data_IF_129013997547
#
_entry.id   IF_129013997547
#
_cell.length_a   1.000
_cell.length_b   1.000
_cell.length_c   1.000
_cell.angle_alpha   90.00
_cell.angle_beta   90.00
_cell.angle_gamma   90.00
#
_symmetry.space_group_name_H-M   'P 1'
#
loop_
_entity.id
_entity.type
_entity.pdbx_description
1 polymer ?
#
# COMPACT_ATOMS: atom_id res chain seq x y z
N UNK A 1 -8.64 4.88 -9.73
CA UNK A 1 -7.88 4.75 -8.05
C UNK A 1 -7.61 6.47 -7.74
N UNK A 2 -7.96 6.40 -6.61
CA UNK A 2 -7.71 7.76 -5.56
C UNK A 2 -6.81 7.92 -5.15
N UNK A 3 -5.86 8.52 -5.15
CA UNK A 3 -4.41 9.49 -4.56
C UNK A 3 -4.69 10.53 -3.41
N UNK A 4 -4.56 9.93 -2.24
CA UNK A 4 -4.50 11.04 -0.99
C UNK A 4 -3.20 11.61 -0.39
N UNK A 5 -3.35 12.42 0.22
CA UNK A 5 -1.99 12.84 1.05
C UNK A 5 -2.35 13.79 2.08
N UNK A 6 -1.41 13.79 3.19
CA UNK A 6 -2.00 15.04 4.59
C UNK A 6 -1.80 16.47 4.14
N UNK A 7 -0.87 16.51 2.68
CA UNK A 7 -0.64 17.70 2.20
C UNK A 7 -1.20 17.59 0.89
N UNK A 8 -2.14 17.80 0.38
CA UNK A 8 -3.56 17.48 -0.95
C UNK A 8 -2.56 18.23 -2.19
N UNK A 9 -2.17 19.18 -2.24
CA UNK A 9 -1.31 19.95 -3.15
C UNK A 9 -0.05 18.59 -3.81
N UNK A 10 0.36 17.56 -2.86
CA UNK A 10 1.31 16.77 -3.06
C UNK A 10 0.33 15.54 -3.89
N UNK A 11 -0.66 15.31 -3.76
CA UNK A 11 -1.53 14.75 -4.56
C UNK A 11 -2.03 14.96 -5.80
N UNK A 12 -2.96 16.08 -5.74
CA UNK A 12 -2.99 16.41 -6.98
C UNK A 12 -1.55 17.01 -7.98
N UNK A 13 -0.54 17.32 -7.52
CA UNK A 13 1.01 17.19 -8.44
C UNK A 13 1.28 16.27 -9.10
N UNK A 14 0.83 15.03 -8.69
CA UNK A 14 1.39 13.72 -9.00
C UNK A 14 0.60 12.91 -10.05
N UNK A 15 -0.83 13.42 -9.37
CA UNK A 15 -1.76 13.45 -10.32
C UNK A 15 -1.95 13.63 -12.46
N UNK A 16 -1.50 15.38 -11.59
CA UNK A 16 -1.33 15.84 -12.78
C UNK A 16 -0.36 15.99 -13.96
N UNK A 17 0.74 15.19 -13.22
CA UNK A 17 2.44 14.43 -13.85
C UNK A 17 1.70 13.47 -14.48
N UNK A 18 1.07 12.19 -13.88
CA UNK A 18 0.93 11.10 -14.45
C UNK A 18 0.16 11.07 -15.71
N UNK A 19 -1.01 12.14 -15.62
CA UNK A 19 -2.03 12.25 -16.36
C UNK A 19 -1.70 13.34 -17.53
N UNK A 20 -0.18 14.00 -17.51
CA UNK A 20 0.51 14.64 -18.81
C UNK A 20 1.08 13.34 -19.70
N UNK A 21 2.41 12.68 -18.59
CA UNK A 21 2.78 11.67 -18.71
C UNK A 21 2.45 10.67 -19.29
N UNK A 22 1.13 10.39 -19.28
CA UNK A 22 0.10 8.59 -19.88
C UNK A 22 -1.00 9.35 -20.95
N UNK A 23 -0.62 9.02 -22.16
CA UNK A 23 -1.83 9.05 -22.87
C UNK A 23 -3.07 8.54 -23.16
N UNK A 24 -3.00 7.29 -22.36
CA UNK A 24 -4.40 6.64 -21.64
C UNK A 24 -5.07 7.13 -20.71
N UNK A 25 -6.31 8.13 -21.31
CA UNK A 25 -7.55 8.67 -20.46
C UNK A 25 -7.60 7.85 -19.50
N UNK A 26 -6.60 7.65 -17.99
CA UNK A 26 -7.28 6.95 -16.81
C UNK A 26 -8.39 8.16 -16.12
N UNK A 27 -9.53 7.64 -16.75
CA UNK A 27 -10.67 8.32 -16.03
C UNK A 27 -11.28 8.16 -14.77
N UNK A 28 -10.26 7.48 -14.27
CA UNK A 28 -10.41 7.12 -13.24
C UNK A 28 -9.57 7.57 -11.82
N UNK A 29 -8.53 8.56 -11.80
CA UNK A 29 -7.14 9.04 -11.16
C UNK A 29 -8.06 10.20 -10.87
N UNK A 30 -8.13 10.20 -9.52
CA UNK A 30 -8.38 11.57 -8.59
C UNK A 30 -7.26 11.65 -7.83
N UNK A 31 -7.35 12.81 -6.87
CA UNK A 31 -6.80 13.10 -5.78
C UNK A 31 -7.53 14.35 -4.78
N UNK A 32 -7.05 14.10 -3.58
CA UNK A 32 -7.62 14.81 -2.35
C UNK A 32 -6.72 14.66 -1.01
N UNK A 33 -7.52 15.32 0.16
CA UNK A 33 -6.74 15.16 1.27
C UNK A 33 -7.05 13.91 1.92
N UNK A 34 -6.85 13.72 2.61
CA UNK A 34 -6.72 11.75 3.64
C UNK A 34 -8.23 11.93 3.91
N UNK A 35 -8.74 12.51 4.31
CA UNK A 35 -10.76 13.25 4.89
C UNK A 35 -11.69 13.31 3.39
N UNK A 36 -10.88 12.72 2.50
CA UNK A 36 -12.06 12.81 1.51
C UNK A 36 -11.82 11.62 0.79
N UNK A 37 -10.87 10.46 1.01
CA UNK A 37 -10.84 9.13 0.82
C UNK A 37 -11.94 8.68 0.37
N UNK A 38 -13.35 8.73 0.58
CA UNK A 38 -14.56 8.53 1.03
C UNK A 38 -14.86 8.11 -0.29
N UNK A 39 -15.70 6.62 -0.71
CA UNK A 39 -16.71 5.99 -1.90
C UNK A 39 -17.51 5.75 -1.01
N UNK A 40 -18.90 5.87 -2.08
CA UNK A 40 -20.15 5.42 -1.53
C UNK A 40 -20.15 4.23 -1.54
N UNK A 41 -19.44 2.91 -1.41
CA UNK A 41 -19.54 1.69 -1.60
C UNK A 41 -18.10 1.23 -0.90
N UNK A 42 -16.99 2.36 -0.73
CA UNK A 42 -15.67 1.68 0.29
C UNK A 42 -14.86 1.46 -1.01
N UNK A 43 -13.49 1.25 -0.97
CA UNK A 43 -12.59 0.23 -1.31
C UNK A 43 -12.56 -0.55 -1.40
N UNK A 44 -12.36 -1.57 -2.46
CA UNK A 44 -11.71 -2.76 -2.55
C UNK A 44 -9.96 -3.42 -1.88
N UNK A 45 -9.19 -2.06 -1.89
CA UNK A 45 -8.03 -1.89 -1.87
C UNK A 45 -7.15 -0.47 -1.26
N UNK A 46 -6.86 -0.48 0.09
CA UNK A 46 -6.65 0.85 0.58
C UNK A 46 -4.81 0.43 0.29
N UNK A 47 -3.87 1.52 0.49
CA UNK A 47 -2.58 1.39 0.41
C UNK A 47 -2.20 2.34 1.18
N UNK A 48 -1.20 1.93 2.25
CA UNK A 48 -0.80 3.06 2.91
C UNK A 48 0.97 3.13 2.21
N UNK A 49 1.11 3.93 1.64
CA UNK A 49 2.47 3.95 1.01
C UNK A 49 3.03 5.40 1.87
N UNK A 50 2.67 5.84 2.74
CA UNK A 50 3.13 6.60 3.71
C UNK A 50 4.18 6.38 4.71
N UNK A 51 4.80 7.06 5.34
CA UNK A 51 6.00 6.82 6.24
C UNK A 51 5.16 6.89 7.92
N UNK A 52 4.17 7.09 7.71
CA UNK A 52 3.48 7.18 8.88
C UNK A 52 3.25 5.95 9.89
N UNK A 53 3.61 4.53 9.21
CA UNK A 53 3.90 3.61 10.04
C UNK A 53 5.24 3.55 10.94
N UNK A 54 6.71 4.39 10.60
CA UNK A 54 7.68 4.54 11.00
C UNK A 54 7.58 5.14 12.15
N UNK A 55 6.40 5.86 12.40
CA UNK A 55 6.59 6.92 13.69
C UNK A 55 5.72 6.08 14.47
N UNK A 56 4.96 5.06 14.10
CA UNK A 56 4.10 4.34 14.76
C UNK A 56 2.60 4.71 14.45
N UNK A 57 2.23 5.83 13.74
CA UNK A 57 1.57 6.43 13.81
C UNK A 57 0.50 5.97 12.58
N UNK A 58 -0.63 5.91 12.38
CA UNK A 58 -1.42 6.05 11.13
C UNK A 58 -2.49 7.07 10.78
N UNK A 59 -2.17 6.85 8.87
CA UNK A 59 -3.09 8.34 8.16
C UNK A 59 -4.66 7.71 8.91
N UNK A 60 -4.85 9.06 9.11
CA UNK A 60 -6.25 9.38 9.14
C UNK A 60 -7.02 9.29 8.61
N UNK A 61 -8.13 8.42 8.04
CA UNK A 61 -8.68 8.12 7.22
C UNK A 61 -10.33 8.20 7.54
N UNK A 62 -11.24 8.27 6.61
CA UNK A 62 -12.13 8.27 7.24
C UNK A 62 -13.01 7.38 7.16
N UNK A 63 -14.21 7.11 8.65
CA UNK A 63 -14.61 5.10 8.65
C UNK A 63 -15.66 5.49 7.59
N UNK A 64 -16.18 3.97 7.03
CA UNK A 64 -16.54 3.29 6.14
C UNK A 64 -15.61 3.14 4.85
N UNK A 65 -13.89 3.53 4.88
CA UNK A 65 -13.18 3.35 3.74
C UNK A 65 -13.22 2.37 3.23
N UNK A 66 -13.63 0.85 3.95
CA UNK A 66 -13.60 -0.24 3.31
C UNK A 66 -14.50 -0.96 2.69
N UNK A 67 -14.57 -1.16 1.85
CA UNK A 67 -15.66 -1.73 1.30
C UNK A 67 -15.94 -3.18 1.51
N UNK A 68 -16.55 -4.09 1.08
CA UNK A 68 -16.65 -5.23 1.57
C UNK A 68 -15.77 -6.65 1.00
N UNK A 69 -15.22 -7.27 1.57
CA UNK A 69 -14.08 -8.21 1.45
C UNK A 69 -12.27 -7.38 0.98
N UNK A 70 -12.62 -5.98 1.16
CA UNK A 70 -11.55 -4.72 1.03
C UNK A 70 -10.09 -5.60 1.99
N UNK A 71 -8.91 -5.59 0.61
CA UNK A 71 -7.58 -5.68 1.27
C UNK A 71 -7.45 -4.35 1.89
N UNK A 72 -6.62 -3.72 3.21
CA UNK A 72 -5.55 -3.26 3.37
C UNK A 72 -4.09 -3.73 3.52
N UNK A 73 -3.28 -2.78 2.59
CA UNK A 73 -1.99 -2.74 2.35
C UNK A 73 -0.84 -1.89 2.92
N UNK A 74 0.23 -2.22 3.67
CA UNK A 74 1.34 -1.38 4.24
C UNK A 74 2.07 -1.80 3.65
N UNK A 75 2.95 -0.70 2.57
CA UNK A 75 4.33 -0.76 2.35
C UNK A 75 5.24 -0.84 3.64
N UNK A 76 5.04 -0.93 4.49
CA UNK A 76 5.75 -0.94 5.95
C UNK A 76 5.94 -2.05 5.89
N UNK A 77 6.85 -2.82 6.67
CA UNK A 77 6.91 -4.61 7.25
C UNK A 77 7.32 -4.19 8.10
N UNK A 78 7.09 -5.57 8.98
CA UNK A 78 8.08 -5.75 10.85
C UNK A 78 7.71 -7.21 11.03
N UNK A 79 7.99 -7.13 12.28
CA UNK A 79 7.65 -8.69 12.89
C UNK A 79 6.39 -8.98 13.34
N UNK A 80 6.02 -7.50 13.38
CA UNK A 80 4.18 -7.52 14.24
C UNK A 80 3.28 -6.59 12.67
N UNK A 81 1.95 -6.98 12.74
CA UNK A 81 1.59 -6.34 12.34
C UNK A 81 1.51 -4.69 12.90
N UNK A 82 1.69 -3.63 11.32
CA UNK A 82 1.58 -2.39 11.70
C UNK A 82 0.81 -1.41 12.12
N UNK A 83 0.68 -0.73 12.82
CA UNK A 83 -0.74 0.45 13.63
C UNK A 83 -1.30 0.38 12.30
N UNK A 84 -1.00 0.70 11.25
CA UNK A 84 -2.28 0.80 9.85
C UNK A 84 -3.01 -0.07 9.77
N UNK A 85 -2.14 -1.52 9.43
CA UNK A 85 -2.91 -2.93 9.26
C UNK A 85 -3.74 -2.90 10.83
N UNK A 86 -3.40 -2.69 11.95
CA UNK A 86 -4.65 -3.11 13.19
C UNK A 86 -5.58 -2.01 12.86
N UNK A 87 -5.41 -0.56 12.53
CA UNK A 87 -6.61 -0.10 12.30
C UNK A 87 -7.62 -0.61 11.43
N UNK A 88 -6.69 -0.84 10.44
CA UNK A 88 -7.57 -1.46 9.10
C UNK A 88 -8.52 -2.88 9.25
N UNK A 89 -8.01 -3.60 10.08
CA UNK A 89 -8.62 -4.79 10.45
C UNK A 89 -9.93 -4.09 11.53
N UNK A 90 -9.67 -3.02 12.48
CA UNK A 90 -10.69 -2.94 13.13
C UNK A 90 -11.94 -2.21 12.16
N UNK A 91 -11.28 -1.68 11.53
CA UNK A 91 -12.24 -0.52 10.60
C UNK A 91 -13.06 -1.50 9.69
N UNK A 92 -12.92 -2.31 9.48
CA UNK A 92 -13.36 -3.69 8.22
C UNK A 92 -12.87 -4.22 7.46
N UNK A 93 -11.43 -4.17 7.45
CA UNK A 93 -11.12 -4.22 5.84
C UNK A 93 -10.57 -6.49 6.34
N UNK A 94 -11.45 -7.05 5.51
CA UNK A 94 -10.95 -8.47 5.28
C UNK A 94 -9.85 -8.76 5.40
N UNK A 95 -8.85 -8.64 5.13
CA UNK A 95 -7.65 -8.92 4.74
C UNK A 95 -6.36 -7.72 4.73
N UNK A 96 -5.27 -7.65 6.10
CA UNK A 96 -4.55 -7.19 5.75
C UNK A 96 -3.06 -7.58 5.09
N UNK A 97 -2.44 -6.62 4.63
CA UNK A 97 -0.93 -7.72 4.39
C UNK A 97 -0.15 -6.30 4.47
N UNK A 98 1.59 -6.85 4.36
CA UNK A 98 2.21 -6.07 4.54
C UNK A 98 3.60 -5.95 3.65
N UNK A 99 4.54 -4.73 3.52
CA UNK A 99 5.54 -4.68 2.60
C UNK A 99 6.57 -5.49 2.24
N UNK A 100 6.64 -6.81 2.90
CA UNK A 100 7.74 -7.45 2.76
C UNK A 100 7.79 -8.92 1.52
N UNK A 101 6.59 -9.02 1.41
CA UNK A 101 6.24 -9.52 -0.38
C UNK A 101 6.39 -8.88 -1.43
N UNK A 102 6.55 -7.28 -1.22
CA UNK A 102 6.81 -5.81 -2.30
C UNK A 102 8.29 -6.59 -2.55
N UNK A 103 8.77 -5.98 -1.22
CA UNK A 103 10.51 -6.24 -1.41
C UNK A 103 11.11 -7.35 -2.13
N UNK A 104 10.52 -8.90 -1.42
CA UNK A 104 11.36 -10.25 -2.24
C UNK A 104 10.72 -10.06 -3.76
N UNK A 105 9.54 -9.73 -4.12
CA UNK A 105 9.16 -9.81 -5.37
C UNK A 105 9.88 -8.71 -6.68
N UNK A 106 9.76 -7.56 -5.70
CA UNK A 106 11.21 -6.82 -6.67
C UNK A 106 12.98 -6.99 -6.81
N UNK A 107 13.17 -7.41 -5.91
CA UNK A 107 13.84 -8.28 -5.81
C UNK A 107 14.41 -9.31 -6.66
N UNK A 108 13.34 -10.01 -6.88
CA UNK A 108 13.02 -11.31 -7.81
C UNK A 108 13.59 -10.59 -9.26
N UNK A 109 12.32 -9.79 -9.41
CA UNK A 109 12.91 -8.84 -10.94
C UNK A 109 13.54 -7.84 -11.03
N UNK A 110 14.28 -7.53 -10.04
CA UNK A 110 15.88 -7.03 -10.51
C UNK A 110 16.69 -8.26 -11.08
N UNK A 111 17.06 -9.14 -10.00
CA UNK A 111 18.04 -10.01 -10.18
C UNK A 111 17.49 -10.63 -11.64
N UNK A 112 16.61 -11.16 -12.53
CA UNK A 112 15.91 -11.39 -13.32
C UNK A 112 16.28 -10.68 -14.34
N UNK A 113 16.14 -9.55 -14.39
CA UNK A 113 16.72 -8.62 -15.73
C UNK A 113 18.22 -8.89 -15.72
N UNK A 114 18.86 -8.75 -14.38
CA UNK A 114 20.41 -8.60 -14.14
C UNK A 114 21.03 -9.71 -14.71
N UNK A 115 20.37 -11.14 -14.97
CA UNK A 115 20.80 -12.01 -14.34
C UNK A 115 20.27 -13.29 -15.62
N UNK A 116 18.44 -12.62 -16.49
CA UNK A 116 17.99 -13.61 -17.11
C UNK A 116 17.62 -14.91 -16.32
N UNK A 117 17.11 -14.92 -15.02
CA UNK A 117 17.22 -16.18 -14.48
C UNK A 117 15.91 -15.73 -12.95
N UNK A 118 14.38 -16.36 -13.00
CA UNK A 118 13.98 -15.84 -12.14
C UNK A 118 13.86 -16.75 -11.15
N UNK A 119 14.48 -16.12 -9.59
CA UNK A 119 14.64 -16.82 -8.58
C UNK A 119 13.07 -16.98 -8.27
N UNK A 120 13.33 -18.16 -7.17
CA UNK A 120 11.58 -18.58 -6.45
C UNK A 120 11.95 -17.83 -5.09
N UNK A 121 10.43 -16.78 -4.60
CA UNK A 121 10.47 -15.82 -4.13
C UNK A 121 9.82 -16.22 -2.67
N UNK A 122 9.37 -17.78 -3.06
CA UNK A 122 8.68 -18.01 -1.65
C UNK A 122 9.94 -18.78 -0.19
N UNK A 123 10.50 -19.51 -1.03
CA UNK A 123 12.11 -19.66 0.11
C UNK A 123 12.42 -18.47 1.06
N UNK A 124 12.32 -17.39 0.22
CA UNK A 124 13.21 -16.41 0.53
C UNK A 124 12.04 -15.37 1.60
N UNK A 125 10.68 -15.23 1.28
CA UNK A 125 9.91 -14.53 2.01
C UNK A 125 9.51 -15.37 2.94
N UNK A 126 10.06 -16.63 3.47
CA UNK A 126 9.56 -17.36 4.53
C UNK A 126 10.90 -17.14 5.73
N UNK A 127 12.23 -17.48 4.43
CA UNK A 127 13.69 -17.14 5.67
C UNK A 127 13.05 -15.91 6.32
N UNK A 128 12.90 -14.63 5.64
CA UNK A 128 13.23 -13.34 6.23
C UNK A 128 11.92 -12.69 7.19
N UNK A 129 10.52 -13.75 6.90
CA UNK A 129 9.53 -13.80 7.72
C UNK A 129 9.95 -14.15 9.38
N UNK A 130 10.79 -15.35 9.44
CA UNK A 130 11.31 -16.13 10.58
C UNK A 130 12.08 -15.45 11.13
N UNK A 131 13.29 -14.52 10.19
CA UNK A 131 13.97 -13.69 10.77
C UNK A 131 13.57 -12.18 11.59
N UNK A 132 12.62 -12.13 10.92
CA UNK A 132 12.05 -10.88 11.56
C UNK A 132 11.03 -11.20 13.04
N UNK A 133 10.49 -12.31 12.73
CA UNK A 133 9.96 -12.95 14.22
C UNK A 133 10.61 -13.18 15.09
N UNK A 134 12.28 -13.58 14.85
CA UNK A 134 13.25 -13.85 15.81
C UNK A 134 13.95 -12.36 16.85
N UNK A 135 13.74 -11.08 15.91
CA UNK A 135 14.43 -9.94 16.42
C UNK A 135 13.36 -9.40 17.09
#
# INVERSE_FOLDING_TARGET
LHVVNRTAERAHTLVAEWQAATPIALQVLSAGRLTEALDPIGWDLVINASASSLTGETPELPTGIYASGAWAYDMMYGAKPTPFMIQAKKEGAAQISDGLGMLVGQAAESFFLWHGKRPDVQPVLAALRAELNRS
#
